data_IF_934338212889
#
_entry.id   IF_934338212889
#
_cell.length_a   1.000
_cell.length_b   1.000
_cell.length_c   1.000
_cell.angle_alpha   90.00
_cell.angle_beta   90.00
_cell.angle_gamma   90.00
#
_symmetry.space_group_name_H-M   'P 1'
#
loop_
_entity.id
_entity.type
_entity.pdbx_description
1 polymer ?
#
# COMPACT_ATOMS: atom_id res chain seq x y z
N UNK A 1 21.63 -19.76 -15.21
CA UNK A 1 20.81 -19.74 -15.58
C UNK A 1 20.01 -18.83 -14.69
N UNK A 2 20.20 -18.77 -13.03
CA UNK A 2 19.72 -17.82 -12.24
C UNK A 2 20.96 -17.08 -11.55
N UNK A 3 22.13 -16.99 -12.35
CA UNK A 3 23.06 -16.07 -11.90
C UNK A 3 22.29 -14.61 -12.61
N UNK A 4 21.89 -14.60 -13.47
CA UNK A 4 21.18 -13.38 -14.23
C UNK A 4 20.47 -12.33 -12.70
N UNK A 5 20.00 -12.90 -11.66
CA UNK A 5 18.94 -13.02 -10.90
C UNK A 5 19.36 -12.31 -9.59
N UNK A 6 20.85 -12.90 -9.56
CA UNK A 6 21.68 -12.00 -8.53
C UNK A 6 21.84 -10.71 -9.02
N UNK A 7 21.83 -10.25 -10.33
CA UNK A 7 22.32 -9.41 -10.91
C UNK A 7 20.91 -8.34 -11.04
N UNK A 8 19.55 -8.60 -10.75
CA UNK A 8 18.31 -7.72 -10.77
C UNK A 8 18.71 -7.30 -8.72
N UNK A 9 19.45 -8.02 -8.16
CA UNK A 9 19.28 -7.18 -6.89
C UNK A 9 19.66 -6.11 -6.38
N UNK A 10 20.27 -5.55 -7.48
CA UNK A 10 20.74 -4.20 -7.80
C UNK A 10 19.81 -3.13 -8.32
N UNK A 11 19.13 -3.47 -9.08
CA UNK A 11 18.41 -2.79 -9.95
C UNK A 11 17.06 -2.46 -9.49
N UNK A 12 16.89 -3.59 -8.49
CA UNK A 12 15.66 -3.57 -7.46
C UNK A 12 15.90 -2.89 -6.34
N UNK A 13 16.92 -2.80 -5.56
CA UNK A 13 17.66 -1.86 -4.42
C UNK A 13 17.75 -0.59 -4.94
N UNK A 14 18.46 -0.22 -6.15
CA UNK A 14 18.12 1.12 -6.99
C UNK A 14 16.77 1.91 -7.34
N UNK A 15 16.02 0.62 -7.48
CA UNK A 15 14.41 1.49 -7.51
C UNK A 15 13.82 2.40 -7.05
N UNK A 16 14.51 3.80 -6.71
CA UNK A 16 13.80 4.37 -6.09
C UNK A 16 12.59 5.27 -6.27
N UNK A 17 12.10 4.85 -7.52
CA UNK A 17 10.27 5.24 -8.49
C UNK A 17 9.31 4.89 -7.33
N UNK A 18 9.77 4.34 -6.20
CA UNK A 18 9.11 3.38 -5.46
C UNK A 18 9.04 4.52 -3.68
N UNK A 19 9.66 5.30 -3.75
CA UNK A 19 10.19 5.94 -1.95
C UNK A 19 9.05 7.08 -2.27
N UNK A 20 8.37 6.60 -1.12
CA UNK A 20 7.30 7.89 -1.18
C UNK A 20 8.03 9.51 -0.82
N UNK A 21 7.25 10.48 -0.93
CA UNK A 21 7.72 11.70 -0.49
C UNK A 21 7.70 12.03 0.97
N UNK A 22 7.43 10.77 1.79
CA UNK A 22 7.13 10.97 2.84
C UNK A 22 8.36 10.97 3.65
N UNK A 23 9.42 10.55 3.01
CA UNK A 23 10.90 10.12 3.47
C UNK A 23 11.69 11.97 3.61
N UNK A 24 10.94 12.52 2.79
CA UNK A 24 11.83 13.93 2.52
C UNK A 24 11.52 14.88 3.85
N UNK A 25 10.64 14.28 4.57
CA UNK A 25 9.99 14.98 6.09
C UNK A 25 10.44 13.83 7.00
N UNK A 26 10.60 14.77 8.42
CA UNK A 26 10.97 14.22 9.27
C UNK A 26 10.45 13.28 9.88
N UNK A 27 10.82 11.89 10.51
CA UNK A 27 10.08 10.74 10.27
C UNK A 27 8.90 10.61 11.39
N UNK A 28 8.70 11.56 12.37
CA UNK A 28 7.56 12.20 13.41
C UNK A 28 6.44 12.47 12.31
N UNK A 29 6.43 12.74 11.40
CA UNK A 29 5.59 13.45 10.35
C UNK A 29 5.28 12.72 9.52
N UNK A 30 6.33 11.89 8.60
CA UNK A 30 5.76 10.60 7.79
C UNK A 30 5.04 9.54 8.70
N UNK A 31 5.54 9.04 9.59
CA UNK A 31 4.37 8.33 10.65
C UNK A 31 2.91 8.74 10.92
N UNK A 32 2.78 9.84 11.36
CA UNK A 32 1.50 10.24 11.81
C UNK A 32 0.62 10.55 10.72
N UNK A 33 1.19 11.09 9.62
CA UNK A 33 0.64 11.13 8.37
C UNK A 33 0.31 9.61 7.93
N UNK A 34 1.07 8.66 7.55
CA UNK A 34 0.96 7.04 7.28
C UNK A 34 -0.17 6.55 8.33
N UNK A 35 -0.06 7.09 10.00
CA UNK A 35 -1.22 6.23 10.72
C UNK A 35 -2.15 6.78 10.52
N UNK A 36 -2.69 8.50 10.14
CA UNK A 36 -3.95 9.00 10.10
C UNK A 36 -4.25 8.55 8.71
N UNK A 37 -3.82 8.30 7.98
CA UNK A 37 -4.45 7.62 6.64
C UNK A 37 -4.66 6.40 6.37
N UNK A 38 -3.87 5.48 6.98
CA UNK A 38 -3.71 4.08 6.95
C UNK A 38 -5.23 3.70 8.15
N UNK A 39 -4.93 4.03 9.04
CA UNK A 39 -5.72 3.73 10.18
C UNK A 39 -7.46 3.95 9.66
N UNK A 40 -8.18 4.69 9.34
CA UNK A 40 -9.86 4.61 8.97
C UNK A 40 -10.08 3.67 7.74
N UNK A 41 -9.01 3.09 6.80
CA UNK A 41 -9.30 2.06 5.95
C UNK A 41 -9.06 1.08 6.43
N UNK A 42 -8.18 0.52 6.99
CA UNK A 42 -8.05 -0.76 8.26
C UNK A 42 -9.46 -0.67 8.82
N UNK A 43 -9.69 0.11 9.82
CA UNK A 43 -10.62 0.04 10.13
C UNK A 43 -11.82 -0.56 9.64
N UNK A 44 -12.65 0.45 8.65
CA UNK A 44 -13.55 0.03 7.45
C UNK A 44 -13.57 -2.00 6.98
N UNK A 45 -11.87 -1.88 7.20
CA UNK A 45 -12.19 -3.64 6.56
C UNK A 45 -12.36 -4.28 8.19
N UNK A 46 -12.17 -4.34 9.15
CA UNK A 46 -12.23 -5.09 10.22
C UNK A 46 -14.25 -4.57 10.43
N UNK A 47 -14.57 -3.56 10.53
CA UNK A 47 -15.85 -3.23 10.98
C UNK A 47 -17.10 -3.04 10.12
N UNK A 48 -17.84 -4.00 9.24
CA UNK A 48 -17.98 -3.52 8.25
C UNK A 48 -19.65 -3.44 8.45
N UNK A 49 -20.00 -2.47 9.52
CA UNK A 49 -21.35 -2.48 9.58
C UNK A 49 -21.57 -0.68 9.77
N UNK A 50 -22.91 -0.56 9.17
CA UNK A 50 -24.11 0.78 9.41
C UNK A 50 -24.17 1.65 8.15
N UNK A 51 -22.49 2.01 6.97
CA UNK A 51 -22.60 2.89 6.23
C UNK A 51 -21.88 1.93 5.49
N UNK A 52 -22.84 2.17 3.99
CA UNK A 52 -22.31 1.18 2.72
C UNK A 52 -20.81 1.06 2.53
N UNK A 53 -20.43 -0.36 2.34
CA UNK A 53 -19.56 -1.20 1.95
C UNK A 53 -18.66 -0.47 0.93
N UNK A 54 -18.95 0.70 0.76
CA UNK A 54 -17.98 1.76 -0.35
C UNK A 54 -16.94 2.33 -0.43
N UNK A 55 -16.24 1.88 -1.11
CA UNK A 55 -14.45 2.35 -0.87
C UNK A 55 -14.82 3.75 -0.29
N UNK A 56 -14.04 4.53 0.50
CA UNK A 56 -13.74 5.97 0.96
C UNK A 56 -13.06 6.17 -0.57
N UNK A 57 -12.29 6.40 -0.85
CA UNK A 57 -11.19 6.44 -1.80
C UNK A 57 -12.08 6.79 -3.09
N UNK A 58 -11.98 7.48 -4.32
CA UNK A 58 -12.92 7.31 -5.23
C UNK A 58 -12.32 8.02 -6.62
N UNK A 59 -11.32 8.71 -6.71
CA UNK A 59 -10.79 9.21 -8.02
C UNK A 59 -9.23 8.70 -7.58
N UNK A 60 -8.67 8.22 -8.53
CA UNK A 60 -7.32 7.84 -9.22
C UNK A 60 -6.18 8.87 -8.66
N UNK A 61 -6.80 9.83 -8.05
CA UNK A 61 -5.32 10.64 -7.57
C UNK A 61 -5.75 10.64 -5.74
N UNK A 62 -6.28 10.25 -5.36
CA UNK A 62 -6.69 9.93 -4.05
C UNK A 62 -5.91 8.54 -3.74
N UNK A 63 -6.76 7.22 -4.65
CA UNK A 63 -5.86 6.19 -4.51
C UNK A 63 -4.38 6.07 -5.02
N UNK A 64 -3.68 6.97 -5.72
CA UNK A 64 -2.36 6.83 -5.78
C UNK A 64 -1.81 7.48 -4.80
N UNK A 65 -1.74 8.43 -4.06
CA UNK A 65 -1.75 9.31 -3.10
C UNK A 65 -1.67 8.05 -2.11
N UNK A 66 -2.80 7.83 -1.50
CA UNK A 66 -3.11 6.65 -0.37
C UNK A 66 -1.71 5.37 -0.33
N UNK A 67 -1.63 5.27 -2.13
CA UNK A 67 -0.37 4.18 -2.13
C UNK A 67 1.00 4.66 -1.97
N UNK A 68 1.36 5.96 -2.13
CA UNK A 68 2.67 6.57 -1.81
C UNK A 68 2.57 6.58 -0.07
N UNK A 69 1.28 6.55 0.80
CA UNK A 69 1.28 6.83 2.27
C UNK A 69 1.63 5.53 2.41
N UNK A 70 0.76 4.67 1.90
CA UNK A 70 1.45 3.01 2.40
C UNK A 70 2.55 2.85 2.44
N UNK A 71 3.06 2.80 1.01
CA UNK A 71 4.21 2.27 0.63
C UNK A 71 5.36 2.95 1.51
N UNK A 72 5.46 4.11 2.26
CA UNK A 72 5.60 4.77 3.30
C UNK A 72 5.70 3.63 4.41
N UNK A 73 4.29 3.79 4.78
CA UNK A 73 3.86 2.90 6.26
C UNK A 73 4.48 1.06 5.96
N UNK A 74 4.99 0.87 4.85
CA UNK A 74 5.22 -0.57 5.02
C UNK A 74 6.97 -0.33 5.24
N UNK A 75 7.44 0.87 5.22
CA UNK A 75 8.73 1.09 5.22
C UNK A 75 9.02 1.66 6.98
N UNK A 76 7.69 1.72 7.66
CA UNK A 76 7.74 1.36 9.72
C UNK A 76 8.16 0.37 10.26
N UNK A 77 8.67 0.11 11.32
CA UNK A 77 9.12 -0.63 12.30
C UNK A 77 7.57 -1.47 12.76
N UNK A 78 7.59 -3.09 12.10
CA UNK A 78 6.69 -4.22 12.26
C UNK A 78 5.58 -4.14 13.58
N UNK A 79 6.53 -3.72 14.53
CA UNK A 79 5.19 -4.06 15.77
C UNK A 79 4.50 -2.96 15.92
N UNK A 80 4.12 -1.87 14.74
CA UNK A 80 3.04 -0.91 14.93
C UNK A 80 1.61 -1.36 14.06
N UNK A 81 0.24 -0.91 14.17
CA UNK A 81 -0.79 -1.55 14.05
C UNK A 81 -0.92 -0.57 12.09
N UNK A 82 -0.11 0.21 12.37
CA UNK A 82 0.13 0.96 10.98
C UNK A 82 0.28 0.35 10.15
N UNK A 83 1.36 -0.89 9.61
CA UNK A 83 1.90 -1.61 9.08
C UNK A 83 0.81 -2.92 8.63
N UNK A 84 0.60 -3.23 10.02
CA UNK A 84 -0.97 -4.40 10.02
C UNK A 84 -1.64 -3.69 8.87
N UNK A 85 -2.05 -2.42 9.07
CA UNK A 85 -3.41 -1.65 8.39
C UNK A 85 -3.13 -1.63 7.30
N UNK A 86 -1.54 -1.34 6.59
CA UNK A 86 -1.42 -0.98 5.30
C UNK A 86 -1.29 -2.35 4.44
N UNK A 87 -0.95 -3.51 5.16
CA UNK A 87 -0.71 -4.84 4.44
C UNK A 87 -2.06 -5.53 4.38
N UNK A 88 -3.57 -5.15 4.97
CA UNK A 88 -4.84 -5.31 5.30
C UNK A 88 -5.52 -4.37 4.04
N UNK A 89 -5.13 -3.59 3.78
CA UNK A 89 -5.46 -2.77 3.03
C UNK A 89 -5.21 -3.17 1.36
N UNK A 90 -3.91 -3.45 1.05
CA UNK A 90 -3.58 -3.75 -0.24
C UNK A 90 -3.84 -5.30 -0.55
N UNK A 91 -3.60 -6.03 0.87
CA UNK A 91 -4.75 -7.34 0.44
C UNK A 91 -5.90 -7.52 -0.34
N UNK A 92 -7.04 -6.55 0.49
CA UNK A 92 -8.30 -6.50 0.06
C UNK A 92 -7.89 -5.78 -1.50
N UNK A 93 -7.26 -4.60 -1.76
CA UNK A 93 -6.86 -4.26 -3.43
C UNK A 93 -6.86 -5.40 -4.02
N UNK A 94 -5.78 -6.39 -3.96
CA UNK A 94 -5.49 -7.66 -4.59
C UNK A 94 -7.02 -8.13 -4.69
N UNK A 95 -7.68 -8.54 -3.98
CA UNK A 95 -9.12 -9.10 -4.30
C UNK A 95 -9.73 -8.52 -5.63
N UNK A 96 -9.56 -7.38 -6.21
CA UNK A 96 -9.88 -7.11 -7.49
C UNK A 96 -9.89 -7.88 -8.40
N UNK A 97 -8.68 -8.77 -8.49
CA UNK A 97 -8.30 -9.65 -9.20
C UNK A 97 -9.18 -11.33 -9.33
N UNK A 98 -9.43 -11.38 -8.38
CA UNK A 98 -10.24 -12.89 -7.85
C UNK A 98 -11.72 -12.18 -8.03
N UNK A 99 -12.31 -11.25 -6.53
CA UNK A 99 -13.75 -11.28 -6.54
C UNK A 99 -13.35 -9.98 -6.36
N UNK A 100 -13.95 -8.94 -7.54
CA UNK A 100 -13.87 -7.44 -6.81
C UNK A 100 -15.19 -7.52 -6.07
N UNK A 101 -14.99 -6.22 -4.57
CA UNK A 101 -15.77 -6.29 -3.59
C UNK A 101 -15.87 -4.44 -3.91
N UNK A 102 -17.23 -4.20 -3.07
CA UNK A 102 -18.10 -2.93 -3.05
C UNK A 102 -16.47 -1.65 -2.25
N UNK A 103 -15.73 -2.89 -1.36
CA UNK A 103 -14.78 -1.88 -0.54
C UNK A 103 -13.70 -1.51 -1.36
N UNK A 104 -13.43 -2.01 -2.42
CA UNK A 104 -12.07 -1.65 -3.17
C UNK A 104 -12.83 -0.23 -4.44
N UNK A 105 -11.45 0.85 -3.74
CA UNK A 105 -11.90 1.84 -5.01
C UNK A 105 -12.38 1.58 -6.51
N UNK A 106 -13.30 2.43 -6.89
CA UNK A 106 -13.16 2.36 -8.82
C UNK A 106 -12.11 1.95 -9.47
N UNK A 107 -11.18 3.01 -9.46
CA UNK A 107 -9.99 3.32 -10.34
C UNK A 107 -9.34 1.71 -10.05
N UNK A 108 -8.81 1.10 -9.17
CA UNK A 108 -8.61 -0.50 -8.91
C UNK A 108 -8.62 -1.35 -9.47
N UNK A 109 -10.55 -1.19 -9.67
CA UNK A 109 -11.30 -2.27 -10.07
C UNK A 109 -11.57 -1.76 -11.92
N UNK A 110 -11.17 -0.55 -11.71
CA UNK A 110 -10.97 -0.69 -13.61
C UNK A 110 -9.82 -1.07 -14.17
N UNK A 111 -8.82 -0.63 -13.80
CA UNK A 111 -6.95 -1.28 -14.18
C UNK A 111 -6.57 -1.84 -12.94
N UNK A 112 -6.89 -3.02 -12.69
CA UNK A 112 -6.31 -3.71 -11.53
C UNK A 112 -5.20 -4.80 -11.66
N UNK A 113 -4.83 -5.19 -12.84
CA UNK A 113 -3.41 -5.28 -13.62
C UNK A 113 -2.38 -3.94 -13.12
N UNK A 114 -2.71 -2.93 -12.99
CA UNK A 114 -1.51 -1.88 -13.02
C UNK A 114 -1.66 -1.51 -11.40
N UNK A 115 -2.67 -1.57 -10.85
CA UNK A 115 -2.31 -1.36 -9.12
C UNK A 115 -1.96 -2.67 -8.73
N UNK A 116 -2.10 -3.79 -8.84
CA UNK A 116 -1.58 -4.49 -8.26
C UNK A 116 0.15 -5.06 -8.56
N UNK A 117 0.09 -4.88 -9.38
CA UNK A 117 1.93 -4.33 -9.84
C UNK A 117 2.83 -3.68 -9.05
N UNK A 118 2.47 -2.53 -8.67
CA UNK A 118 2.26 -1.36 -8.16
C UNK A 118 2.54 -1.81 -5.99
N UNK A 119 1.37 -2.39 -6.15
CA UNK A 119 1.03 -3.05 -4.67
C UNK A 119 2.28 -4.19 -4.36
N UNK A 120 2.34 -5.21 -5.26
CA UNK A 120 3.17 -6.58 -4.71
C UNK A 120 4.90 -5.74 -5.03
N UNK A 121 5.14 -4.38 -5.49
CA UNK A 121 6.47 -3.97 -5.22
C UNK A 121 6.61 -3.02 -4.28
N UNK A 122 5.61 -2.72 -3.72
CA UNK A 122 5.55 -1.83 -2.43
C UNK A 122 5.47 -3.02 -1.41
N UNK A 123 5.16 -3.99 -0.91
CA UNK A 123 5.12 -5.09 -0.44
C UNK A 123 6.47 -5.97 -0.20
N UNK A 124 7.48 -5.27 -0.84
CA UNK A 124 8.78 -5.55 -0.92
C UNK A 124 9.62 -5.12 0.08
N UNK A 125 8.77 -3.67 0.30
CA UNK A 125 9.29 -2.87 1.79
C UNK A 125 8.82 -4.05 3.22
N UNK A 126 8.48 -4.38 3.07
CA UNK A 126 8.69 -5.89 4.22
C UNK A 126 9.83 -6.89 4.43
N UNK A 127 10.32 -7.03 3.51
CA UNK A 127 11.53 -8.05 3.75
C UNK A 127 12.98 -7.45 3.39
N UNK A 128 12.85 -6.19 3.50
CA UNK A 128 14.05 -5.25 3.99
C UNK A 128 14.88 -5.56 5.33
N UNK A 129 15.71 -5.45 5.05
CA UNK A 129 16.23 -6.00 6.59
C UNK A 129 16.36 -4.72 7.30
N UNK A 130 16.11 -4.06 8.50
CA UNK A 130 15.52 -2.53 9.15
C UNK A 130 16.80 -2.56 10.54
#
# INVERSE_FOLDING_TARGET
MYSEWRSLHLVIQNDQGHTSVLHSYPESVGREVANAVVHPLGQALVTPSVAGSESLLKTDKEVKWTMEVICYGLTLPLDGETVKYCVDVYTDWIMALVLPKDSIPLPVIKEPNLYVQSILKHLQNLFVPR
#
